data_IF_716607876452
#
_entry.id   IF_716607876452
#
_cell.length_a   1.000
_cell.length_b   1.000
_cell.length_c   1.000
_cell.angle_alpha   90.00
_cell.angle_beta   90.00
_cell.angle_gamma   90.00
#
_symmetry.space_group_name_H-M   'P 1'
#
loop_
_entity.id
_entity.type
_entity.pdbx_description
1 polymer ?
#
# COMPACT_ATOMS: atom_id res chain seq x y z
N UNK A 1 -23.84 12.96 18.22
CA UNK A 1 -23.04 12.22 16.83
C UNK A 1 -22.97 10.96 17.57
N UNK A 2 -23.83 9.86 16.52
CA UNK A 2 -23.20 8.46 16.14
C UNK A 2 -22.02 8.30 15.82
N UNK A 3 -21.31 7.49 16.55
CA UNK A 3 -20.20 7.10 16.25
C UNK A 3 -19.93 5.58 15.80
N UNK A 4 -19.78 5.30 14.15
CA UNK A 4 -19.72 4.06 14.02
C UNK A 4 -18.29 3.66 13.96
N UNK A 5 -18.31 2.54 14.61
CA UNK A 5 -16.75 1.90 14.64
C UNK A 5 -16.85 1.18 13.51
N UNK A 6 -15.29 1.56 12.72
CA UNK A 6 -14.82 1.36 11.49
C UNK A 6 -13.34 0.06 11.82
N UNK A 7 -13.44 -0.88 11.06
CA UNK A 7 -11.91 -1.55 11.10
C UNK A 7 -11.75 -1.84 9.75
N UNK A 8 -10.63 -1.43 9.69
CA UNK A 8 -9.91 -1.96 8.02
C UNK A 8 -9.03 -2.73 8.26
N UNK A 9 -8.32 -3.70 7.24
CA UNK A 9 -7.42 -4.24 7.52
C UNK A 9 -6.64 -4.29 5.97
N UNK A 10 -5.66 -3.63 5.62
CA UNK A 10 -4.78 -3.58 4.68
C UNK A 10 -3.73 -4.42 4.32
N UNK A 11 -2.98 -4.76 3.09
CA UNK A 11 -1.81 -5.46 3.24
C UNK A 11 -0.69 -4.36 2.19
N UNK A 12 0.34 -4.23 2.23
CA UNK A 12 1.38 -3.66 1.39
C UNK A 12 1.37 -4.80 0.15
N UNK A 13 1.29 -4.40 -0.70
CA UNK A 13 2.04 -5.52 -2.01
C UNK A 13 2.48 -4.93 -3.15
N UNK A 14 3.80 -5.48 -3.67
CA UNK A 14 4.51 -5.15 -4.33
C UNK A 14 3.80 -5.05 -5.92
N UNK A 15 3.63 -4.12 -7.01
CA UNK A 15 3.21 -4.45 -8.11
C UNK A 15 4.20 -4.25 -9.31
N UNK A 16 4.35 -5.27 -9.86
CA UNK A 16 5.45 -4.96 -11.16
C UNK A 16 6.84 -4.72 -11.22
N UNK A 17 7.33 -5.43 -9.42
CA UNK A 17 8.29 -5.12 -9.01
C UNK A 17 8.85 -3.84 -9.06
N UNK A 18 8.10 -3.02 -9.07
CA UNK A 18 8.01 -1.46 -9.07
C UNK A 18 7.77 -0.47 -8.23
N UNK A 19 6.04 -1.35 -7.58
CA UNK A 19 5.47 -0.16 -7.03
C UNK A 19 4.94 -0.82 -5.85
N UNK A 20 5.06 -0.05 -4.80
CA UNK A 20 4.09 -0.53 -3.20
C UNK A 20 3.07 0.11 -3.54
N UNK A 21 1.67 -0.52 -3.12
CA UNK A 21 0.64 -0.18 -2.95
C UNK A 21 -0.04 -1.10 -1.77
N UNK A 22 -0.60 0.10 -1.31
CA UNK A 22 -1.67 -0.76 -0.26
C UNK A 22 -3.01 -0.92 -0.71
N UNK A 23 -3.45 -2.40 -0.13
CA UNK A 23 -4.43 -3.14 -0.71
C UNK A 23 -5.54 -3.13 0.68
N UNK A 24 -6.80 -2.74 0.24
CA UNK A 24 -7.67 -3.21 1.21
C UNK A 24 -7.93 -4.78 0.95
N UNK A 25 -7.83 -5.46 1.99
CA UNK A 25 -8.40 -6.80 2.38
C UNK A 25 -9.68 -6.99 2.82
N UNK A 26 -9.70 -6.27 3.78
CA UNK A 26 -11.21 -6.60 4.49
C UNK A 26 -11.66 -4.69 5.18
N UNK A 27 -12.92 -4.51 5.13
CA UNK A 27 -13.27 -3.32 5.71
C UNK A 27 -14.62 -4.06 6.97
N UNK A 28 -14.98 -3.94 7.93
CA UNK A 28 -16.04 -4.47 8.34
C UNK A 28 -16.95 -2.92 9.08
N UNK A 29 -17.68 -2.54 8.60
CA UNK A 29 -18.28 -1.58 9.15
C UNK A 29 -19.76 -1.85 8.82
N UNK A 30 -20.15 -1.36 10.36
CA UNK A 30 -22.30 -1.26 10.22
C UNK A 30 -22.08 -0.22 9.53
N UNK A 31 -23.58 -0.71 8.37
CA UNK A 31 -23.54 0.79 7.53
C UNK A 31 -23.54 0.48 5.55
N UNK A 32 -22.30 -0.09 5.45
CA UNK A 32 -22.24 -1.04 3.87
C UNK A 32 -20.98 -0.15 2.90
N UNK A 33 -21.94 1.12 3.20
CA UNK A 33 -20.95 2.26 2.48
C UNK A 33 -19.71 2.54 2.70
N UNK A 34 -18.85 1.83 3.66
CA UNK A 34 -17.70 2.40 3.89
C UNK A 34 -16.28 1.95 2.70
N UNK A 35 -17.10 0.46 2.70
CA UNK A 35 -15.61 -0.08 2.05
C UNK A 35 -15.22 0.81 0.79
N UNK A 36 -16.26 1.48 -0.87
CA UNK A 36 -15.75 1.90 -1.11
C UNK A 36 -15.12 3.44 -0.91
N UNK A 37 -15.68 3.71 0.43
CA UNK A 37 -14.67 5.17 0.73
C UNK A 37 -13.00 5.32 0.88
N UNK A 38 -13.12 3.97 1.84
CA UNK A 38 -11.86 3.39 2.48
C UNK A 38 -10.80 3.53 0.80
N UNK A 39 -11.07 1.89 -0.09
CA UNK A 39 -10.88 2.10 -1.59
C UNK A 39 -10.72 3.53 -1.84
N UNK A 40 -11.46 4.62 -2.17
CA UNK A 40 -11.29 6.15 -2.81
C UNK A 40 -10.10 6.28 -2.09
N UNK A 41 -9.56 6.63 -0.36
CA UNK A 41 -8.85 7.01 -0.15
C UNK A 41 -7.22 6.02 -0.50
N UNK A 42 -7.39 4.91 -0.15
CA UNK A 42 -6.41 4.50 -0.57
C UNK A 42 -5.84 4.53 -2.46
N UNK A 43 -6.79 4.55 -3.24
CA UNK A 43 -6.29 5.16 -4.58
C UNK A 43 -5.78 6.35 -4.81
N UNK A 44 -6.12 7.17 -3.72
CA UNK A 44 -5.57 8.19 -4.23
C UNK A 44 -3.71 8.40 -3.45
N UNK A 45 -3.16 7.31 -2.57
CA UNK A 45 -2.36 7.52 -1.33
C UNK A 45 -1.82 6.57 -2.91
N UNK A 46 -2.06 5.45 -3.92
CA UNK A 46 -1.07 4.76 -4.27
C UNK A 46 -0.52 5.11 -5.47
N UNK A 47 0.61 4.59 -5.80
CA UNK A 47 1.41 4.46 -5.12
C UNK A 47 1.94 4.54 -4.26
N UNK A 48 2.08 3.82 -3.08
CA UNK A 48 3.14 4.97 -1.73
C UNK A 48 4.85 4.83 -1.82
N UNK A 49 4.77 4.07 -3.00
CA UNK A 49 6.25 4.48 -3.57
C UNK A 49 6.54 4.04 -4.58
N UNK A 50 7.89 4.53 -5.40
CA UNK A 50 7.59 3.71 -7.05
C UNK A 50 9.20 4.20 -7.54
N UNK A 51 9.69 2.81 -7.72
CA UNK A 51 11.21 2.95 -8.20
C UNK A 51 11.40 3.67 -9.23
N UNK A 52 10.33 4.18 -9.98
CA UNK A 52 10.48 5.40 -10.88
C UNK A 52 10.63 6.70 -10.49
N UNK A 53 11.03 6.81 -8.95
CA UNK A 53 11.64 8.27 -8.63
C UNK A 53 12.95 7.80 -7.94
N UNK A 54 13.47 6.84 -8.10
CA UNK A 54 14.95 6.76 -7.79
C UNK A 54 15.98 6.93 -8.89
N UNK A 55 17.03 7.60 -8.89
CA UNK A 55 18.42 7.82 -9.65
C UNK A 55 19.23 6.61 -9.88
N UNK A 56 18.40 5.41 -9.73
CA UNK A 56 18.74 4.29 -10.15
C UNK A 56 17.48 2.80 -10.28
N UNK A 57 18.53 1.68 -11.35
CA UNK A 57 17.11 1.54 -12.01
C UNK A 57 17.09 -0.28 -10.20
N UNK A 58 15.81 -0.15 -9.88
CA UNK A 58 15.74 -0.54 -9.13
C UNK A 58 14.61 -2.28 -8.99
N UNK A 59 14.33 -3.90 -8.95
CA UNK A 59 13.44 -4.45 -8.51
C UNK A 59 13.20 -5.00 -7.43
N UNK A 60 11.85 -4.12 -6.63
CA UNK A 60 11.34 -4.62 -5.70
C UNK A 60 11.09 -6.20 -5.40
N UNK A 61 11.70 -6.93 -4.65
CA UNK A 61 11.49 -8.33 -4.34
C UNK A 61 10.38 -8.44 -2.98
N UNK A 62 10.83 -8.16 -2.32
CA UNK A 62 9.95 -8.26 -0.69
C UNK A 62 9.50 -7.14 -0.13
N UNK A 63 8.16 -7.00 0.55
CA UNK A 63 8.02 -5.99 1.56
C UNK A 63 7.48 -6.87 2.82
N UNK A 64 8.03 -5.84 4.02
CA UNK A 64 7.04 -6.35 5.41
C UNK A 64 6.68 -5.09 5.84
N UNK A 65 5.22 -5.03 6.81
CA UNK A 65 5.38 -4.36 8.03
C UNK A 65 5.66 -4.64 8.76
N UNK A 66 5.96 -4.23 10.28
CA UNK A 66 6.78 -3.98 11.17
C UNK A 66 6.75 -3.08 12.28
N UNK A 67 6.14 -3.44 12.95
CA UNK A 67 6.85 -2.17 14.37
C UNK A 67 6.46 -0.92 13.74
N UNK A 68 5.06 -0.64 12.99
CA UNK A 68 4.78 0.46 12.39
C UNK A 68 5.95 1.32 11.48
N UNK A 69 7.03 0.57 10.59
CA UNK A 69 7.81 0.66 9.22
C UNK A 69 7.17 -0.21 8.45
N UNK A 70 7.84 0.58 7.23
CA UNK A 70 7.62 -0.84 5.51
C UNK A 70 9.05 -0.48 5.45
N UNK A 71 9.72 -1.97 5.24
CA UNK A 71 10.64 -2.25 4.76
C UNK A 71 10.92 -3.55 3.77
N UNK A 72 11.27 -2.84 2.59
CA UNK A 72 11.22 -3.14 1.81
C UNK A 72 12.75 -3.35 1.04
N UNK A 73 12.75 -5.16 0.63
CA UNK A 73 13.86 -5.33 0.15
C UNK A 73 14.31 -5.19 -1.66
N UNK A 74 14.81 -4.91 -2.65
CA UNK A 74 15.10 -5.28 -4.02
C UNK A 74 16.41 -4.88 -4.13
N UNK A 75 16.39 -5.15 -5.60
CA UNK A 75 18.21 -5.46 -6.28
C UNK A 75 18.36 -4.46 -7.11
N UNK A 76 19.44 -4.04 -7.48
CA UNK A 76 20.04 -3.23 -8.21
C UNK A 76 20.21 -3.96 -9.70
N UNK A 77 19.35 -3.27 -10.31
CA UNK A 77 19.37 -3.53 -12.00
C UNK A 77 20.56 -3.10 -12.96
N UNK A 78 20.40 -1.78 -12.66
CA UNK A 78 21.31 -0.79 -13.24
C UNK A 78 21.73 0.72 -12.86
N UNK A 79 21.58 1.61 -13.63
CA UNK A 79 21.73 2.61 -13.25
C UNK A 79 20.95 3.51 -14.60
N UNK A 80 20.00 5.00 -14.15
CA UNK A 80 19.58 5.36 -15.31
C UNK A 80 20.26 6.30 -15.99
#
# INVERSE_FOLDING_TARGET
MVTIPVKAVCTIEIRDGKRLEVVLKQADVLGGAAKNLIESQLDKINPIFDVADLPIEVNLMSVEADGGRVVVLGEVVGVK
#
